data_IF_626355931616
#
_entry.id   IF_626355931616
#
_cell.length_a   1.000
_cell.length_b   1.000
_cell.length_c   1.000
_cell.angle_alpha   90.00
_cell.angle_beta   90.00
_cell.angle_gamma   90.00
#
_symmetry.space_group_name_H-M   'P 1'
#
loop_
_entity.id
_entity.type
_entity.pdbx_description
1 polymer ?
#
# COMPACT_ATOMS: atom_id res chain seq x y z
N UNK A 1 -12.50 -3.47 14.94
CA UNK A 1 -11.88 -3.18 16.26
C UNK A 1 -10.29 -3.70 16.55
N UNK A 2 -10.28 -4.72 16.57
CA UNK A 2 -8.88 -5.72 16.66
C UNK A 2 -7.67 -5.52 15.84
N UNK A 3 -8.63 -5.71 14.65
CA UNK A 3 -7.71 -5.67 13.17
C UNK A 3 -7.10 -3.99 13.27
N UNK A 4 -8.14 -3.44 13.64
CA UNK A 4 -7.39 -1.82 13.14
C UNK A 4 -6.81 -1.50 14.20
N UNK A 5 -6.88 -1.74 15.35
CA UNK A 5 -5.91 -1.00 16.81
C UNK A 5 -4.64 -2.04 16.06
N UNK A 6 -4.49 -3.05 15.91
CA UNK A 6 -3.30 -3.99 15.33
C UNK A 6 -2.48 -2.80 14.44
N UNK A 7 -3.24 -2.98 13.09
CA UNK A 7 -2.57 -2.23 11.97
C UNK A 7 -2.67 -0.73 12.19
N UNK A 8 -3.50 0.06 13.08
CA UNK A 8 -3.13 1.41 13.62
C UNK A 8 -1.92 2.04 14.48
N UNK A 9 -1.91 0.34 15.17
CA UNK A 9 -0.63 0.79 16.63
C UNK A 9 0.74 0.59 15.84
N UNK A 10 0.27 -0.37 15.16
CA UNK A 10 1.85 -0.45 13.89
C UNK A 10 1.86 0.92 12.72
N UNK A 11 1.43 1.26 12.49
CA UNK A 11 1.13 2.01 11.57
C UNK A 11 2.21 3.64 12.56
N UNK A 12 1.23 4.19 13.56
CA UNK A 12 1.61 4.76 14.89
C UNK A 12 3.36 4.95 15.01
N UNK A 13 3.24 3.51 15.73
CA UNK A 13 5.15 2.92 15.81
C UNK A 13 5.71 3.30 14.89
N UNK A 14 5.54 3.10 13.62
CA UNK A 14 6.65 3.63 12.66
C UNK A 14 6.45 5.02 12.69
N UNK A 15 5.60 5.92 12.62
CA UNK A 15 5.39 7.07 12.83
C UNK A 15 5.86 8.04 13.82
N UNK A 16 5.66 7.42 14.65
CA UNK A 16 6.43 8.13 16.21
C UNK A 16 7.20 7.94 16.36
N UNK A 17 8.44 6.41 15.78
CA UNK A 17 9.35 6.52 16.34
C UNK A 17 10.37 6.89 15.16
N UNK A 18 9.64 7.14 13.97
CA UNK A 18 10.24 8.11 12.29
C UNK A 18 10.86 7.15 11.97
N UNK A 19 11.01 5.76 12.11
CA UNK A 19 11.71 4.75 11.83
C UNK A 19 11.61 5.44 9.85
N UNK A 20 12.89 4.85 9.34
CA UNK A 20 13.34 5.25 8.13
C UNK A 20 13.68 4.06 7.08
N UNK A 21 12.69 3.81 6.04
CA UNK A 21 13.06 2.19 5.41
C UNK A 21 13.70 2.42 4.02
N UNK A 22 14.80 1.41 4.33
CA UNK A 22 15.24 1.23 3.01
C UNK A 22 13.80 0.75 1.64
N UNK A 23 14.83 0.54 0.73
CA UNK A 23 13.92 -0.08 -0.52
C UNK A 23 13.66 -1.52 -0.37
N UNK A 24 14.46 -2.36 0.38
CA UNK A 24 14.29 -3.16 0.64
C UNK A 24 13.43 -3.43 2.10
N UNK A 25 13.47 -2.76 2.85
CA UNK A 25 12.49 -2.52 4.33
C UNK A 25 11.18 -2.29 3.76
N UNK A 26 10.85 -1.10 2.70
CA UNK A 26 9.89 -0.97 2.36
C UNK A 26 9.35 -2.34 1.64
N UNK A 27 10.24 -3.21 0.96
CA UNK A 27 9.39 -3.95 0.32
C UNK A 27 9.25 -5.31 1.54
N UNK A 28 10.16 -5.52 2.19
CA UNK A 28 9.77 -6.35 3.59
C UNK A 28 8.19 -5.89 4.21
N UNK A 29 8.58 -4.72 4.86
CA UNK A 29 7.38 -4.12 5.72
C UNK A 29 5.95 -4.49 4.13
N UNK A 30 6.01 -4.10 3.29
CA UNK A 30 4.72 -4.74 2.30
C UNK A 30 4.42 -6.02 2.47
N UNK A 31 5.33 -6.87 2.30
CA UNK A 31 5.48 -8.83 2.79
C UNK A 31 4.55 -8.41 4.06
N UNK A 32 5.22 -7.96 5.18
CA UNK A 32 4.46 -8.03 6.81
C UNK A 32 2.86 -7.66 6.47
N UNK A 33 2.77 -6.66 6.12
CA UNK A 33 1.09 -6.28 6.16
C UNK A 33 0.19 -7.01 5.10
N UNK A 34 0.92 -7.48 4.18
CA UNK A 34 0.24 -8.86 3.54
C UNK A 34 0.21 -9.76 4.01
N UNK A 35 0.54 -10.14 4.56
CA UNK A 35 1.14 -11.64 5.33
C UNK A 35 -0.04 -11.31 6.54
N UNK A 36 -0.85 -10.50 7.10
CA UNK A 36 -1.75 -10.09 8.09
C UNK A 36 -2.61 -10.50 7.36
N UNK A 37 -3.39 -10.09 5.57
CA UNK A 37 -4.33 -10.99 5.17
C UNK A 37 -4.20 -11.95 5.27
N UNK A 38 -3.00 -12.69 4.66
CA UNK A 38 -2.85 -14.49 4.62
C UNK A 38 -3.53 -15.05 5.88
N UNK A 39 -2.77 -14.69 7.10
CA UNK A 39 -3.17 -14.86 8.21
C UNK A 39 -4.45 -15.09 8.48
N UNK A 40 -4.87 -14.02 8.37
CA UNK A 40 -6.45 -13.48 8.71
C UNK A 40 -7.83 -14.51 7.66
N UNK A 41 -6.89 -15.02 6.47
CA UNK A 41 -7.72 -15.86 5.72
C UNK A 41 -7.76 -17.15 6.02
N UNK A 42 -6.43 -17.46 6.77
CA UNK A 42 -6.36 -19.13 6.76
C UNK A 42 -6.91 -19.07 8.28
N UNK A 43 -7.66 -17.86 9.33
CA UNK A 43 -7.70 -18.32 10.74
C UNK A 43 -8.89 -19.04 10.81
N UNK A 44 -8.75 -19.99 11.67
CA UNK A 44 -10.18 -21.00 11.12
C UNK A 44 -10.42 -20.72 12.65
N UNK A 45 -10.10 -20.33 13.62
CA UNK A 45 -10.62 -19.66 15.24
C UNK A 45 -11.67 -18.60 14.65
N UNK A 46 -11.29 -17.77 13.25
CA UNK A 46 -12.86 -16.61 13.14
C UNK A 46 -13.73 -17.23 12.64
N UNK A 47 -14.99 -16.90 12.53
CA UNK A 47 -15.90 -17.44 12.01
C UNK A 47 -15.71 -16.92 10.46
N UNK A 48 -16.19 -17.43 9.11
CA UNK A 48 -15.79 -17.48 7.88
C UNK A 48 -16.68 -15.92 7.73
N UNK A 49 -18.02 -15.61 8.15
CA UNK A 49 -18.55 -14.57 8.12
C UNK A 49 -18.01 -13.31 8.69
N UNK A 50 -17.17 -13.58 9.38
CA UNK A 50 -16.04 -12.20 10.30
C UNK A 50 -14.77 -12.44 9.63
N UNK A 51 -13.80 -13.33 9.18
CA UNK A 51 -13.23 -13.51 8.32
C UNK A 51 -13.91 -12.86 7.02
N UNK A 52 -14.55 -12.60 6.53
CA UNK A 52 -15.25 -12.15 5.45
C UNK A 52 -15.25 -10.30 5.54
N UNK A 53 -15.72 -10.01 6.76
CA UNK A 53 -16.02 -8.55 7.22
C UNK A 53 -14.53 -7.75 7.64
N UNK A 54 -13.82 -8.63 8.11
CA UNK A 54 -12.05 -8.59 8.58
C UNK A 54 -11.16 -7.96 7.40
N UNK A 55 -11.59 -9.22 6.38
CA UNK A 55 -11.04 -8.68 5.30
C UNK A 55 -11.13 -7.43 4.33
N UNK A 56 -12.27 -7.05 4.41
CA UNK A 56 -12.74 -5.89 3.51
C UNK A 56 -12.56 -4.58 4.53
N UNK A 57 -11.56 -4.57 5.42
CA UNK A 57 -11.96 -3.60 6.10
C UNK A 57 -10.09 -2.51 5.24
N UNK A 58 -11.02 -1.38 5.62
CA UNK A 58 -9.98 -0.39 4.91
C UNK A 58 -8.48 -0.27 5.35
N UNK A 59 -8.64 -0.17 6.78
CA UNK A 59 -6.81 -0.09 7.56
C UNK A 59 -6.20 -1.17 6.44
N UNK A 60 -6.18 -2.75 6.17
CA UNK A 60 -5.58 -3.41 5.42
C UNK A 60 -5.37 -2.89 4.25
N UNK A 61 -6.12 -2.02 3.23
CA UNK A 61 -5.47 -1.17 2.06
C UNK A 61 -4.93 0.02 2.83
N UNK A 62 -4.55 0.85 3.66
CA UNK A 62 -4.29 1.64 4.25
C UNK A 62 -2.97 1.36 4.35
N UNK A 63 -2.39 0.05 5.24
CA UNK A 63 -1.20 -0.56 5.61
C UNK A 63 -0.34 -0.62 3.85
N UNK A 64 -1.15 -1.51 3.00
CA UNK A 64 -0.27 -1.76 2.09
C UNK A 64 0.13 -0.63 0.97
N UNK A 65 -0.93 0.38 1.15
CA UNK A 65 -0.60 2.16 0.45
C UNK A 65 0.56 2.51 1.41
N UNK A 66 0.80 2.10 2.75
CA UNK A 66 1.78 3.18 3.14
C UNK A 66 3.01 2.06 3.01
N UNK A 67 3.46 0.78 2.60
CA UNK A 67 4.08 0.23 1.96
C UNK A 67 4.37 0.30 0.74
N UNK A 68 3.80 0.68 -0.27
CA UNK A 68 3.61 1.32 -1.63
C UNK A 68 3.93 2.38 -1.47
N UNK A 69 3.69 3.78 -0.73
CA UNK A 69 4.44 4.78 -0.61
C UNK A 69 5.56 5.02 -0.39
N UNK A 70 6.37 4.07 0.66
CA UNK A 70 7.47 4.52 1.10
C UNK A 70 8.33 4.04 -0.25
N UNK A 71 8.07 3.00 -1.21
CA UNK A 71 8.60 2.52 -2.46
C UNK A 71 8.92 3.58 -3.51
N UNK A 72 7.49 4.47 -3.00
CA UNK A 72 7.66 5.74 -4.57
C UNK A 72 8.37 6.84 -4.32
N UNK A 73 8.80 7.05 -5.71
CA UNK A 73 9.68 8.94 -5.50
C UNK A 73 8.70 9.93 -5.18
N UNK A 74 9.40 10.95 -4.79
CA UNK A 74 8.37 12.26 -3.73
C UNK A 74 7.94 13.18 -5.38
N UNK A 75 6.75 13.34 -5.55
CA UNK A 75 6.57 14.10 -6.58
C UNK A 75 5.96 13.04 -8.01
N UNK A 76 5.76 11.88 -7.87
CA UNK A 76 5.59 10.71 -8.58
C UNK A 76 4.04 10.66 -8.31
N UNK A 77 3.44 11.31 -9.60
CA UNK A 77 1.93 10.79 -9.88
C UNK A 77 1.16 9.48 -9.96
N UNK A 78 0.41 9.26 -8.49
CA UNK A 78 -0.71 8.25 -8.26
C UNK A 78 -1.22 7.86 -9.47
N UNK A 79 -1.24 7.35 -10.34
CA UNK A 79 -2.48 6.74 -11.26
C UNK A 79 -3.34 5.64 -11.14
N UNK A 80 -4.66 6.32 -11.06
CA UNK A 80 -5.58 5.22 -11.37
C UNK A 80 -5.45 3.95 -12.15
N UNK A 81 -6.33 2.50 -11.25
CA UNK A 81 -5.93 1.48 -11.91
C UNK A 81 -6.34 1.57 -13.32
N UNK A 82 -6.07 0.98 -14.71
CA UNK A 82 -6.91 1.19 -15.88
C UNK A 82 -7.90 0.67 -15.91
N UNK A 83 -9.18 0.91 -16.25
CA UNK A 83 -10.16 -0.13 -16.74
C UNK A 83 -10.23 -1.08 -17.85
N UNK A 84 -9.45 -0.89 -18.29
CA UNK A 84 -9.09 -1.35 -19.88
C UNK A 84 -8.55 -2.80 -19.73
N UNK A 85 -7.77 -3.24 -18.99
CA UNK A 85 -8.01 -4.57 -18.76
C UNK A 85 -9.02 -5.58 -17.90
N UNK A 86 -10.17 -5.09 -17.61
CA UNK A 86 -11.34 -5.73 -17.17
C UNK A 86 -12.48 -5.47 -18.49
N UNK A 87 -12.42 -6.12 -19.20
CA UNK A 87 -13.84 -5.99 -20.07
C UNK A 87 -13.82 -7.51 -20.67
N UNK A 88 -14.03 -8.24 -19.47
CA UNK A 88 -15.44 -9.11 -19.94
C UNK A 88 -16.52 -9.56 -19.11
N UNK A 89 -17.30 -8.73 -18.59
CA UNK A 89 -18.60 -8.91 -18.08
C UNK A 89 -19.26 -7.62 -17.53
N UNK A 90 -20.06 -7.40 -18.81
CA UNK A 90 -21.63 -6.84 -18.01
C UNK A 90 -21.48 -5.18 -17.24
N UNK A 91 -22.23 -4.69 -18.39
CA UNK A 91 -22.83 -3.21 -17.27
C UNK A 91 -23.76 -3.61 -16.87
N UNK A 92 -23.22 -3.13 -15.20
CA UNK A 92 -23.83 -3.08 -14.06
C UNK A 92 -23.53 -1.84 -13.52
N UNK A 93 -24.62 -1.61 -12.69
CA UNK A 93 -24.18 -0.11 -11.59
C UNK A 93 -23.22 -0.11 -10.57
N UNK A 94 -22.06 0.22 -10.82
CA UNK A 94 -20.66 0.01 -10.32
C UNK A 94 -21.38 0.63 -8.26
N UNK A 95 -21.53 -0.51 -7.56
CA UNK A 95 -21.46 -0.32 -6.02
C UNK A 95 -20.01 0.29 -5.88
N UNK A 96 -20.72 0.48 -4.25
CA UNK A 96 -19.43 1.59 -3.86
C UNK A 96 -18.55 0.22 -3.38
N UNK A 97 -18.21 -0.46 -3.42
CA UNK A 97 -17.57 -1.86 -2.97
C UNK A 97 -16.58 -2.15 -4.36
N UNK A 98 -17.41 -1.88 -5.60
CA UNK A 98 -16.26 -2.07 -6.63
C UNK A 98 -15.43 -0.52 -6.66
N UNK A 99 -15.96 0.28 -6.84
CA UNK A 99 -14.71 1.49 -6.82
C UNK A 99 -13.81 1.78 -5.75
N UNK A 100 -14.31 1.31 -4.65
CA UNK A 100 -13.12 1.00 -4.00
C UNK A 100 -11.95 -0.07 -3.80
N UNK A 101 -12.30 -1.07 -5.09
CA UNK A 101 -10.99 -1.90 -5.73
C UNK A 101 -10.35 -1.09 -7.05
N UNK A 102 -11.36 0.08 -7.29
CA UNK A 102 -10.52 0.44 -8.72
C UNK A 102 -9.37 1.38 -8.13
N UNK A 103 -9.31 2.23 -6.72
CA UNK A 103 -8.48 3.11 -6.42
C UNK A 103 -7.28 2.10 -5.47
N UNK A 104 -5.93 3.01 -6.43
CA UNK A 104 -4.88 2.35 -5.74
C UNK A 104 -4.83 2.76 -3.89
N UNK A 105 -3.79 1.46 -3.59
CA UNK A 105 -3.86 1.26 -2.21
C UNK A 105 -3.35 2.55 -1.61
N UNK A 106 -2.51 3.52 -2.11
CA UNK A 106 -1.62 4.65 -1.96
C UNK A 106 -2.96 5.59 -1.60
N UNK A 107 -4.14 5.98 -1.97
CA UNK A 107 -5.34 6.95 -2.06
C UNK A 107 -6.06 6.38 -1.05
N UNK A 108 -6.17 5.54 -0.31
CA UNK A 108 -6.65 4.83 1.06
C UNK A 108 -5.56 5.58 2.37
N UNK A 109 -4.14 6.45 2.04
CA UNK A 109 -3.56 6.65 3.07
C UNK A 109 -3.69 8.18 3.18
N UNK A 110 -3.76 8.73 4.60
CA UNK A 110 -4.10 10.22 4.80
C UNK A 110 -2.56 10.40 5.25
N UNK A 111 -2.32 11.90 4.91
CA UNK A 111 -1.01 12.94 5.19
C UNK A 111 0.37 11.67 4.57
N UNK A 112 -0.18 11.79 2.80
CA UNK A 112 0.54 10.74 2.30
C UNK A 112 2.45 11.30 2.53
N UNK A 113 2.39 13.14 2.03
CA UNK A 113 3.76 13.16 2.06
C UNK A 113 4.42 13.03 3.51
N UNK A 114 4.16 12.47 4.76
CA UNK A 114 4.40 12.39 5.96
C UNK A 114 5.05 10.98 5.17
N UNK A 115 4.37 9.96 5.22
CA UNK A 115 5.04 8.99 4.99
C UNK A 115 5.98 8.88 3.87
N UNK A 116 5.94 9.33 2.89
CA UNK A 116 7.26 9.78 2.12
C UNK A 116 8.57 10.30 2.66
N UNK A 117 8.47 11.21 3.33
CA UNK A 117 9.61 11.50 4.11
C UNK A 117 10.11 10.60 5.45
N UNK A 118 9.41 8.96 5.67
CA UNK A 118 10.03 8.37 6.11
C UNK A 118 10.99 6.95 5.38
N UNK A 119 11.50 7.69 4.08
CA UNK A 119 12.16 7.22 3.31
C UNK A 119 13.96 7.16 3.34
N UNK A 120 14.64 5.92 3.89
CA UNK A 120 16.24 6.61 3.88
C UNK A 120 16.63 7.22 2.68
N UNK A 121 17.06 8.27 2.78
CA UNK A 121 17.76 9.03 1.68
C UNK A 121 19.39 8.38 1.45
N UNK A 122 19.40 7.34 0.47
CA UNK A 122 21.20 7.24 0.27
C UNK A 122 21.89 8.78 0.67
N UNK A 123 22.51 8.79 1.67
CA UNK A 123 23.45 9.50 1.08
C UNK A 123 24.94 9.36 0.65
N UNK A 124 24.26 9.30 -0.69
CA UNK A 124 25.74 9.14 -1.70
C UNK A 124 26.54 10.23 -1.12
N UNK A 125 27.61 9.82 -1.01
CA UNK A 125 29.12 10.68 -0.44
C UNK A 125 29.69 10.93 -1.78
N UNK A 126 29.19 10.66 -2.72
CA UNK A 126 30.04 11.21 -3.95
C UNK A 126 28.46 11.26 -4.89
N UNK A 127 28.94 12.91 -6.11
CA UNK A 127 27.42 13.38 -6.93
C UNK A 127 28.11 11.98 -7.88
N UNK A 128 27.18 11.17 -8.25
CA UNK A 128 27.16 10.37 -9.10
C UNK A 128 25.25 9.98 -9.78
N UNK A 129 25.13 10.76 -11.28
CA UNK A 129 23.78 11.28 -11.25
C UNK A 129 22.79 10.36 -11.32
N UNK A 130 21.80 10.46 -10.71
CA UNK A 130 20.56 10.08 -10.83
C UNK A 130 19.85 9.04 -11.56
N UNK A 131 20.06 7.72 -11.31
CA UNK A 131 19.93 5.96 -11.79
C UNK A 131 18.40 6.28 -11.40
N UNK A 132 17.38 6.75 -11.99
CA UNK A 132 16.26 6.44 -12.28
C UNK A 132 16.23 6.28 -14.24
N UNK A 133 16.90 5.35 -14.57
CA UNK A 133 16.60 4.92 -16.15
C UNK A 133 15.09 5.02 -16.21
N UNK A 134 14.70 6.16 -17.16
CA UNK A 134 13.16 6.10 -17.89
C UNK A 134 13.70 5.09 -18.68
N UNK A 135 12.71 3.89 -19.15
CA UNK A 135 13.25 3.16 -20.62
C UNK A 135 12.17 4.03 -21.64
N UNK A 136 12.94 5.07 -21.99
CA UNK A 136 12.42 5.75 -23.49
C UNK A 136 12.75 3.90 -24.54
N UNK A 137 11.32 3.68 -24.58
CA UNK A 137 11.35 3.00 -25.68
C UNK A 137 11.40 3.77 -27.16
N UNK A 138 12.15 3.75 -27.82
CA UNK A 138 12.74 4.04 -29.21
C UNK A 138 12.02 2.73 -29.96
N UNK A 139 11.13 3.38 -30.57
CA UNK A 139 10.82 2.95 -32.34
C UNK A 139 9.67 1.85 -32.22
#
# INVERSE_FOLDING_TARGET
>A
MILTLLCESWLDHIYTNKIKFSEQGACQLLCDFAYVTIWLSNCLVVSETMRTKLLKNEILKRCEGVGRLLLRCPGEKIKMADKHKRKASVAAEVSDAEKSQLMPAEMYVPNQEQWLALRATRKTLFPAPVCCSKYETFK
#
